data_IF_701554649754
#
_entry.id   IF_701554649754
#
_cell.length_a   1.000
_cell.length_b   1.000
_cell.length_c   1.000
_cell.angle_alpha   90.00
_cell.angle_beta   90.00
_cell.angle_gamma   90.00
#
_symmetry.space_group_name_H-M   'P 1'
#
loop_
_entity.id
_entity.type
_entity.pdbx_description
1 polymer ?
#
# COMPACT_ATOMS: atom_id res chain seq x y z
N UNK A 1 -2.52 -129.71 -1.88
CA UNK A 1 -3.25 -129.62 -0.41
C UNK A 1 -2.13 -128.10 -0.05
N UNK A 2 -3.04 -127.38 -0.10
CA UNK A 2 -3.88 -127.00 0.09
C UNK A 2 -4.09 -127.06 1.78
N UNK A 3 -3.60 -125.22 2.42
CA UNK A 3 -4.75 -125.12 3.37
C UNK A 3 -4.41 -123.17 3.20
N UNK A 4 -5.46 -122.64 2.90
CA UNK A 4 -5.96 -121.54 3.16
C UNK A 4 -6.19 -120.68 4.65
N UNK A 5 -5.25 -119.93 4.67
CA UNK A 5 -4.78 -118.93 6.08
C UNK A 5 -6.04 -118.10 5.86
N UNK A 6 -7.12 -118.01 6.60
CA UNK A 6 -8.65 -116.84 6.88
C UNK A 6 -7.97 -115.74 6.52
N UNK A 7 -8.44 -114.66 5.65
CA UNK A 7 -8.13 -113.49 6.02
C UNK A 7 -8.68 -113.01 6.86
N UNK A 8 -8.62 -112.81 8.04
CA UNK A 8 -9.31 -112.48 9.20
C UNK A 8 -9.84 -111.21 9.07
N UNK A 9 -10.51 -110.24 8.37
CA UNK A 9 -11.25 -109.48 8.11
C UNK A 9 -10.69 -108.54 9.38
N UNK A 10 -9.86 -106.93 9.45
CA UNK A 10 -10.51 -105.66 10.57
C UNK A 10 -12.11 -106.28 10.72
N UNK A 11 -12.79 -105.50 9.57
CA UNK A 11 -14.22 -105.67 9.77
C UNK A 11 -14.66 -106.71 10.63
N UNK A 12 -14.10 -107.56 11.39
CA UNK A 12 -15.04 -108.58 12.18
C UNK A 12 -14.34 -108.33 13.75
N UNK A 13 -13.34 -107.60 13.97
CA UNK A 13 -13.02 -106.76 15.37
C UNK A 13 -13.81 -105.70 15.38
N UNK A 14 -13.97 -105.24 14.88
CA UNK A 14 -15.39 -103.65 15.13
C UNK A 14 -16.28 -103.68 15.52
N UNK A 15 -16.92 -104.93 15.36
CA UNK A 15 -18.42 -105.16 15.97
C UNK A 15 -17.93 -105.44 17.55
N UNK A 16 -16.88 -106.32 17.53
CA UNK A 16 -16.41 -106.44 19.25
C UNK A 16 -16.14 -105.46 20.14
N UNK A 17 -15.10 -104.75 19.73
CA UNK A 17 -14.61 -103.44 20.25
C UNK A 17 -15.71 -102.60 20.28
N UNK A 18 -17.11 -102.30 19.79
CA UNK A 18 -17.77 -101.39 19.13
C UNK A 18 -18.79 -101.64 20.10
N UNK A 19 -19.14 -102.82 20.45
CA UNK A 19 -20.06 -103.60 21.86
C UNK A 19 -19.86 -102.94 23.18
N UNK A 20 -18.64 -103.30 23.27
CA UNK A 20 -18.53 -102.96 24.89
C UNK A 20 -17.99 -101.38 25.09
N UNK A 21 -17.38 -100.48 24.21
CA UNK A 21 -16.78 -99.59 23.59
C UNK A 21 -17.56 -97.92 23.66
N UNK A 22 -18.81 -98.55 22.65
CA UNK A 22 -19.63 -97.68 22.11
C UNK A 22 -19.92 -95.94 23.75
N UNK A 23 -19.34 -96.38 24.83
CA UNK A 23 -19.95 -94.85 25.62
C UNK A 23 -18.53 -94.39 25.15
N UNK A 24 -17.29 -95.22 25.42
CA UNK A 24 -16.29 -94.62 25.09
C UNK A 24 -16.11 -93.58 24.10
N UNK A 25 -16.18 -94.27 22.84
CA UNK A 25 -16.19 -93.36 21.33
C UNK A 25 -16.95 -92.41 21.06
N UNK A 26 -18.34 -92.76 21.63
CA UNK A 26 -19.07 -91.56 21.72
C UNK A 26 -19.04 -90.49 22.91
N UNK A 27 -18.13 -90.51 24.11
CA UNK A 27 -17.70 -89.29 24.99
C UNK A 27 -16.61 -89.25 23.92
N UNK A 28 -15.72 -89.61 23.55
CA UNK A 28 -14.58 -89.63 22.94
C UNK A 28 -15.04 -88.05 21.78
N UNK A 29 -15.98 -88.26 20.92
CA UNK A 29 -16.28 -87.38 19.88
C UNK A 29 -17.52 -86.25 20.41
N UNK A 30 -17.79 -86.81 21.50
CA UNK A 30 -19.28 -85.96 22.08
C UNK A 30 -18.37 -84.33 22.93
N UNK A 31 -17.53 -84.63 23.57
CA UNK A 31 -16.61 -84.04 24.33
C UNK A 31 -16.30 -82.86 23.69
N UNK A 32 -15.23 -83.16 22.64
CA UNK A 32 -14.91 -81.98 21.94
C UNK A 32 -15.91 -81.11 21.03
N UNK A 33 -16.72 -82.05 20.73
CA UNK A 33 -18.01 -81.71 19.77
C UNK A 33 -19.04 -81.01 20.60
N UNK A 34 -19.16 -80.76 21.87
CA UNK A 34 -19.51 -79.98 22.72
C UNK A 34 -18.37 -78.50 23.28
N UNK A 35 -18.00 -79.25 23.84
CA UNK A 35 -16.68 -77.77 23.83
C UNK A 35 -16.81 -77.25 22.81
N UNK A 36 -16.72 -77.29 21.74
CA UNK A 36 -16.56 -76.54 20.50
C UNK A 36 -17.85 -76.07 20.15
N UNK A 37 -18.82 -76.52 20.50
CA UNK A 37 -20.14 -75.38 20.22
C UNK A 37 -20.33 -74.97 21.45
N UNK A 38 -19.86 -75.24 22.73
CA UNK A 38 -20.11 -74.09 23.75
C UNK A 38 -19.12 -72.88 23.56
N UNK A 39 -17.92 -72.89 23.03
CA UNK A 39 -16.85 -72.39 22.56
C UNK A 39 -17.66 -71.12 21.58
N UNK A 40 -18.38 -71.80 20.28
CA UNK A 40 -19.16 -71.27 19.86
C UNK A 40 -20.30 -69.96 20.25
N UNK A 41 -20.59 -70.67 21.01
CA UNK A 41 -22.30 -69.88 21.62
C UNK A 41 -21.30 -69.21 22.63
N UNK A 42 -20.47 -68.82 23.54
CA UNK A 42 -19.54 -68.26 24.00
C UNK A 42 -19.19 -66.48 23.66
N UNK A 43 -18.57 -66.67 22.20
CA UNK A 43 -18.12 -66.16 21.64
C UNK A 43 -18.87 -64.70 20.96
N UNK A 44 -18.57 -63.63 21.47
CA UNK A 44 -19.19 -62.70 20.83
C UNK A 44 -19.25 -62.17 19.47
N UNK A 45 -20.15 -62.19 18.84
CA UNK A 45 -20.49 -61.55 17.09
C UNK A 45 -19.43 -60.47 17.42
N UNK A 46 -18.96 -60.14 16.06
CA UNK A 46 -18.19 -59.25 15.92
C UNK A 46 -18.33 -58.71 14.38
N UNK A 47 -19.19 -57.32 13.93
CA UNK A 47 -18.72 -56.67 13.19
C UNK A 47 -17.98 -56.17 12.31
N UNK A 48 -18.08 -56.19 10.97
CA UNK A 48 -16.94 -54.64 10.42
C UNK A 48 -17.83 -54.12 9.17
N UNK A 49 -17.69 -52.99 9.00
CA UNK A 49 -18.36 -52.11 8.17
C UNK A 49 -17.10 -51.10 7.61
N UNK A 50 -16.84 -51.27 6.46
CA UNK A 50 -15.73 -50.41 5.42
C UNK A 50 -16.00 -49.44 4.64
N UNK A 51 -15.71 -48.08 4.68
CA UNK A 51 -16.19 -47.24 3.73
C UNK A 51 -15.09 -47.02 2.78
N UNK A 52 -15.13 -46.91 1.64
CA UNK A 52 -14.08 -46.39 0.53
C UNK A 52 -14.17 -44.84 -0.02
N UNK A 53 -13.13 -44.21 0.40
CA UNK A 53 -13.34 -42.70 -0.04
C UNK A 53 -12.40 -43.01 -1.23
N UNK A 54 -13.03 -42.28 -2.43
CA UNK A 54 -11.80 -42.21 -3.25
C UNK A 54 -11.11 -40.48 -3.18
N UNK A 55 -9.88 -40.46 -3.70
CA UNK A 55 -9.14 -39.04 -3.40
C UNK A 55 -9.30 -38.58 -4.81
N UNK A 56 -10.29 -37.70 -5.36
CA UNK A 56 -10.23 -36.76 -6.76
C UNK A 56 -9.10 -35.76 -6.86
N UNK A 57 -8.21 -35.67 -7.59
CA UNK A 57 -7.00 -34.73 -7.71
C UNK A 57 -7.15 -34.19 -8.88
N UNK A 58 -7.83 -32.95 -7.93
CA UNK A 58 -8.02 -31.75 -9.02
C UNK A 58 -6.89 -31.21 -10.10
N UNK A 59 -7.03 -31.98 -11.46
CA UNK A 59 -6.01 -31.50 -12.38
C UNK A 59 -5.53 -30.12 -12.71
N UNK A 60 -4.60 -29.84 -12.15
CA UNK A 60 -3.43 -28.67 -12.72
C UNK A 60 -2.63 -29.21 -13.76
N UNK A 61 -2.54 -28.72 -15.22
CA UNK A 61 -1.54 -29.24 -16.24
C UNK A 61 -0.55 -29.13 -15.76
N UNK A 62 0.12 -30.42 -15.66
CA UNK A 62 1.48 -30.96 -15.22
C UNK A 62 2.52 -30.36 -16.09
N UNK A 63 2.77 -29.34 -16.90
CA UNK A 63 3.42 -28.23 -17.55
C UNK A 63 5.19 -27.91 -17.33
N UNK A 64 4.91 -27.86 -15.79
CA UNK A 64 5.57 -26.95 -14.59
C UNK A 64 6.52 -28.17 -13.57
N UNK A 65 5.98 -29.06 -13.53
CA UNK A 65 6.73 -30.05 -12.38
C UNK A 65 6.40 -31.03 -12.54
N UNK A 66 7.81 -32.25 -12.22
CA UNK A 66 7.43 -33.89 -12.17
C UNK A 66 6.37 -34.26 -10.42
N UNK A 67 6.10 -35.01 -10.98
CA UNK A 67 5.11 -35.01 -9.67
C UNK A 67 5.73 -36.44 -8.67
N UNK A 68 6.32 -35.70 -7.34
CA UNK A 68 6.41 -36.38 -5.79
C UNK A 68 5.08 -36.67 -5.20
N UNK A 69 3.90 -36.30 -5.74
CA UNK A 69 2.14 -35.85 -5.22
C UNK A 69 1.74 -37.08 -4.23
N UNK A 70 2.71 -38.22 -4.48
CA UNK A 70 2.01 -39.78 -3.42
C UNK A 70 2.35 -38.88 -1.86
N UNK A 71 3.50 -38.69 -1.79
CA UNK A 71 4.14 -38.51 -0.59
C UNK A 71 3.55 -37.77 0.74
N UNK A 72 3.09 -36.38 -0.38
CA UNK A 72 2.35 -35.42 0.36
C UNK A 72 0.54 -35.96 0.69
N UNK A 73 0.62 -36.53 -0.15
CA UNK A 73 -0.88 -37.14 -0.27
C UNK A 73 -1.32 -37.69 1.28
N UNK A 74 0.07 -38.85 1.14
CA UNK A 74 0.15 -39.67 2.45
C UNK A 74 0.11 -38.78 3.88
N UNK A 75 0.95 -38.01 3.65
CA UNK A 75 1.40 -37.53 4.78
C UNK A 75 -0.10 -36.60 5.50
N UNK A 76 -0.74 -36.11 3.88
CA UNK A 76 -2.36 -35.43 5.11
C UNK A 76 -3.46 -36.20 4.95
N UNK A 77 -3.50 -37.33 4.36
CA UNK A 77 -4.44 -38.29 5.11
C UNK A 77 -4.26 -38.70 6.67
N UNK A 78 -2.80 -38.79 6.86
CA UNK A 78 -2.47 -39.34 8.04
C UNK A 78 -2.41 -37.83 9.49
N UNK A 79 -2.14 -36.80 8.92
CA UNK A 79 -2.55 -35.67 10.02
C UNK A 79 -3.97 -35.84 9.58
N UNK A 80 -5.17 -35.76 8.90
CA UNK A 80 -6.02 -35.60 8.95
C UNK A 80 -6.84 -37.10 9.93
N UNK A 81 -5.71 -37.86 9.39
CA UNK A 81 -6.48 -39.15 10.80
C UNK A 81 -6.14 -38.85 12.10
N UNK A 82 -5.05 -38.02 12.68
CA UNK A 82 -4.77 -37.78 13.94
C UNK A 82 -5.94 -36.60 14.18
N UNK A 83 -6.20 -35.88 13.75
CA UNK A 83 -7.25 -34.97 14.10
C UNK A 83 -8.81 -35.45 14.06
N UNK A 84 -9.20 -36.92 13.34
CA UNK A 84 -10.29 -37.26 13.77
C UNK A 84 -10.15 -38.62 14.51
N UNK A 85 -9.10 -39.16 15.01
CA UNK A 85 -8.69 -39.78 16.21
C UNK A 85 -8.33 -39.08 17.22
N UNK A 86 -8.48 -37.99 17.35
CA UNK A 86 -8.52 -37.60 18.97
C UNK A 86 -9.63 -37.92 19.51
N UNK A 87 -8.76 -37.35 20.63
CA UNK A 87 -9.73 -37.91 22.13
C UNK A 87 -11.12 -37.27 22.04
N UNK A 88 -11.43 -35.99 21.27
CA UNK A 88 -12.37 -35.19 21.55
C UNK A 88 -13.10 -35.24 20.58
N UNK A 89 -13.03 -35.93 18.98
CA UNK A 89 -13.56 -36.37 18.18
C UNK A 89 -14.15 -37.68 18.48
N UNK A 90 -13.29 -38.84 18.81
CA UNK A 90 -13.74 -40.03 19.12
C UNK A 90 -14.78 -39.98 20.52
N UNK A 91 -14.97 -39.28 21.26
CA UNK A 91 -15.98 -38.96 22.55
C UNK A 91 -16.72 -38.53 21.98
N UNK A 92 -16.73 -37.36 21.23
CA UNK A 92 -18.25 -37.09 20.53
C UNK A 92 -18.94 -38.07 19.45
N UNK A 93 -18.53 -39.37 19.10
CA UNK A 93 -18.66 -40.58 18.38
C UNK A 93 -19.36 -41.51 19.21
N UNK A 94 -18.45 -41.67 20.27
CA UNK A 94 -19.00 -42.49 21.68
C UNK A 94 -20.32 -42.09 22.06
N UNK A 95 -20.49 -40.67 22.41
CA UNK A 95 -21.84 -40.52 22.80
C UNK A 95 -22.51 -39.80 22.33
N UNK A 96 -23.08 -39.94 20.81
CA UNK A 96 -23.48 -39.40 19.54
C UNK A 96 -24.23 -41.12 19.42
N UNK A 97 -23.52 -42.24 19.58
CA UNK A 97 -23.96 -43.59 18.93
C UNK A 97 -24.00 -44.49 19.82
N UNK A 98 -24.08 -44.45 21.03
CA UNK A 98 -23.97 -44.82 21.96
C UNK A 98 -23.19 -45.95 22.42
N UNK A 99 -21.80 -45.79 21.96
CA UNK A 99 -20.85 -47.01 21.97
C UNK A 99 -20.31 -47.44 22.85
N UNK A 100 -19.65 -48.86 23.20
CA UNK A 100 -18.99 -49.16 24.40
C UNK A 100 -19.81 -49.17 26.08
N UNK A 101 -21.52 -48.83 25.87
CA UNK A 101 -22.02 -49.16 27.26
C UNK A 101 -21.52 -49.80 28.37
N UNK A 102 -21.40 -50.80 27.68
CA UNK A 102 -20.68 -51.60 29.18
C UNK A 102 -19.45 -51.42 29.57
N UNK A 103 -18.20 -50.76 28.66
CA UNK A 103 -17.54 -50.98 29.04
C UNK A 103 -17.49 -49.24 29.85
N UNK A 104 -18.16 -48.32 29.71
CA UNK A 104 -18.25 -47.31 29.91
C UNK A 104 -18.61 -46.99 31.53
N UNK A 105 -18.97 -48.14 31.82
CA UNK A 105 -19.42 -48.43 33.17
C UNK A 105 -18.49 -48.98 34.47
N UNK A 106 -17.28 -49.54 34.12
CA UNK A 106 -16.20 -50.32 34.16
C UNK A 106 -14.95 -50.17 34.00
N UNK A 107 -14.49 -49.03 32.71
CA UNK A 107 -13.44 -48.44 32.65
C UNK A 107 -13.21 -47.06 32.52
N UNK A 108 -12.28 -46.16 33.04
CA UNK A 108 -12.41 -45.03 32.16
C UNK A 108 -12.61 -44.28 31.08
N UNK A 109 -13.04 -43.25 30.32
CA UNK A 109 -13.51 -43.16 29.12
C UNK A 109 -12.02 -43.24 28.79
N UNK A 110 -11.20 -42.92 29.11
CA UNK A 110 -9.64 -43.03 28.47
C UNK A 110 -9.19 -44.27 27.69
N UNK A 111 -9.81 -45.44 28.28
CA UNK A 111 -9.67 -46.73 28.04
C UNK A 111 -10.69 -47.04 26.83
N UNK A 112 -12.07 -46.20 26.94
CA UNK A 112 -12.87 -46.54 25.67
C UNK A 112 -12.46 -46.03 24.45
N UNK A 113 -11.93 -45.18 24.94
CA UNK A 113 -11.64 -44.11 23.41
C UNK A 113 -10.13 -44.75 22.70
N UNK A 114 -9.52 -45.13 23.46
CA UNK A 114 -8.37 -46.12 23.07
C UNK A 114 -8.49 -47.67 22.64
N UNK A 115 -9.71 -47.81 22.89
CA UNK A 115 -10.63 -49.28 22.51
C UNK A 115 -11.10 -48.79 21.01
N UNK A 116 -11.94 -47.73 20.91
CA UNK A 116 -12.53 -47.15 19.92
C UNK A 116 -11.15 -46.86 18.83
N UNK A 117 -10.02 -46.36 19.24
CA UNK A 117 -8.65 -45.65 18.02
C UNK A 117 -8.55 -47.49 17.91
N UNK A 118 -8.24 -48.71 18.49
CA UNK A 118 -7.86 -49.81 17.72
C UNK A 118 -8.87 -50.53 17.33
N UNK A 119 -10.41 -50.24 17.33
CA UNK A 119 -11.33 -51.03 16.89
C UNK A 119 -11.21 -50.05 15.33
N UNK A 120 -10.99 -49.17 14.58
CA UNK A 120 -10.75 -48.45 13.80
C UNK A 120 -9.32 -48.99 13.00
N UNK A 121 -9.71 -49.32 11.75
CA UNK A 121 -8.41 -48.97 10.66
C UNK A 121 -8.70 -48.53 9.79
N UNK A 122 -7.47 -47.13 8.90
CA UNK A 122 -7.56 -47.10 7.69
C UNK A 122 -6.15 -47.93 7.11
N UNK A 123 -6.74 -47.73 5.50
CA UNK A 123 -5.51 -48.70 4.54
C UNK A 123 -5.88 -47.92 3.52
N UNK A 124 -4.83 -47.43 3.56
CA UNK A 124 -5.02 -46.77 2.12
C UNK A 124 -4.55 -47.87 0.81
N UNK A 125 -5.26 -47.62 -0.60
CA UNK A 125 -5.28 -48.02 -1.58
C UNK A 125 -5.10 -47.62 -2.72
N UNK A 126 -3.90 -47.99 -3.54
CA UNK A 126 -3.32 -47.37 -4.60
C UNK A 126 -4.06 -48.15 -5.85
N UNK A 127 -5.27 -47.37 -6.54
CA UNK A 127 -5.88 -48.56 -7.39
C UNK A 127 -4.87 -48.05 -8.76
N UNK A 128 -4.02 -49.08 -9.14
CA UNK A 128 -3.27 -49.03 -10.35
C UNK A 128 -4.70 -49.04 -11.41
N UNK A 129 -5.28 -48.23 -11.78
CA UNK A 129 -6.22 -48.35 -12.81
C UNK A 129 -4.98 -49.03 -14.10
N UNK A 130 -5.25 -50.76 -14.39
CA UNK A 130 -4.61 -51.31 -15.22
C UNK A 130 -4.73 -50.70 -16.51
N UNK A 131 -4.32 -49.82 -17.20
CA UNK A 131 -4.13 -48.98 -18.38
C UNK A 131 -3.20 -47.75 -18.71
N UNK A 132 -4.39 -47.11 -17.21
CA UNK A 132 -4.49 -45.25 -17.37
C UNK A 132 -3.27 -44.91 -16.33
N UNK A 133 -2.27 -44.11 -17.24
CA UNK A 133 -1.15 -43.38 -16.34
C UNK A 133 -1.62 -42.82 -14.88
N UNK A 134 -2.75 -42.65 -14.88
CA UNK A 134 -3.01 -42.23 -13.50
C UNK A 134 -3.77 -42.99 -11.77
N UNK A 135 -3.01 -42.61 -12.13
CA UNK A 135 -3.21 -44.07 -10.24
C UNK A 135 -4.42 -42.94 -9.20
N UNK A 136 -5.52 -43.10 -9.27
CA UNK A 136 -6.49 -42.75 -8.54
C UNK A 136 -6.15 -43.37 -7.13
N UNK A 137 -5.92 -42.87 -5.94
CA UNK A 137 -5.57 -43.04 -4.99
C UNK A 137 -7.25 -43.01 -4.01
N UNK A 138 -7.21 -44.46 -3.39
CA UNK A 138 -8.74 -44.33 -2.33
C UNK A 138 -7.98 -44.82 -1.27
N UNK A 139 -8.63 -44.32 -0.35
CA UNK A 139 -8.29 -45.34 1.45
C UNK A 139 -10.02 -45.75 1.41
N UNK A 140 -9.61 -46.61 2.44
CA UNK A 140 -10.65 -47.46 3.21
C UNK A 140 -10.86 -47.35 4.48
N UNK A 141 -11.65 -46.95 5.20
CA UNK A 141 -11.50 -46.59 6.81
C UNK A 141 -12.90 -47.99 7.16
N UNK A 142 -12.17 -48.49 8.53
CA UNK A 142 -12.76 -49.81 8.65
C UNK A 142 -13.07 -49.46 10.22
N UNK A 143 -14.52 -49.85 10.64
CA UNK A 143 -14.47 -49.91 11.91
C UNK A 143 -15.01 -51.33 12.14
N UNK A 144 -14.68 -51.66 13.59
CA UNK A 144 -15.15 -53.09 14.32
C UNK A 144 -15.87 -53.00 15.27
N UNK A 145 -17.39 -53.68 15.81
CA UNK A 145 -18.28 -53.38 16.82
C UNK A 145 -18.55 -54.79 16.88
N UNK A 146 -20.24 -54.74 18.18
CA UNK A 146 -20.37 -55.54 18.53
C UNK A 146 -22.30 -55.57 17.91
N UNK A 147 -21.96 -54.50 17.18
CA UNK A 147 -24.15 -54.25 16.66
C UNK A 147 -23.70 -53.83 15.00
N UNK A 148 -24.17 -54.45 14.39
CA UNK A 148 -24.13 -54.15 12.91
C UNK A 148 -24.69 -52.62 12.14
N UNK A 149 -26.05 -52.60 13.32
CA UNK A 149 -26.53 -50.89 12.45
C UNK A 149 -25.53 -49.94 13.35
N UNK A 150 -24.84 -50.48 14.20
CA UNK A 150 -24.19 -49.11 14.83
C UNK A 150 -22.86 -49.18 13.88
N UNK A 151 -22.13 -49.62 13.88
CA UNK A 151 -21.27 -50.22 13.32
C UNK A 151 -20.97 -49.39 12.05
N UNK A 152 -22.56 -50.14 11.14
CA UNK A 152 -22.64 -49.47 9.52
C UNK A 152 -22.59 -47.93 10.04
N UNK A 153 -23.56 -47.42 10.77
CA UNK A 153 -23.81 -45.45 11.18
C UNK A 153 -22.24 -45.01 11.53
N UNK A 154 -21.47 -45.95 12.24
CA UNK A 154 -19.91 -45.58 13.16
C UNK A 154 -19.39 -45.35 11.78
N UNK A 155 -18.88 -46.23 10.78
CA UNK A 155 -18.36 -46.22 9.38
C UNK A 155 -18.79 -45.43 8.69
N UNK A 156 -19.73 -44.90 8.42
CA UNK A 156 -20.52 -43.90 7.42
C UNK A 156 -20.13 -42.62 8.27
N UNK A 157 -20.60 -42.29 9.37
CA UNK A 157 -20.15 -41.02 10.24
C UNK A 157 -17.90 -40.13 10.30
N UNK A 158 -17.44 -41.85 10.43
CA UNK A 158 -16.23 -41.74 10.15
C UNK A 158 -16.08 -40.88 8.78
N UNK A 159 -16.29 -41.66 7.74
CA UNK A 159 -16.08 -40.94 6.41
C UNK A 159 -16.19 -39.84 5.95
N UNK A 160 -17.58 -39.38 6.72
CA UNK A 160 -18.17 -37.57 6.35
C UNK A 160 -16.82 -37.26 7.12
N UNK A 161 -16.62 -37.51 8.48
CA UNK A 161 -15.54 -36.67 9.09
C UNK A 161 -14.27 -36.49 8.09
N UNK A 162 -13.45 -37.49 7.45
CA UNK A 162 -12.85 -37.05 6.98
C UNK A 162 -13.03 -36.29 5.58
N UNK A 163 -14.33 -36.33 4.90
CA UNK A 163 -14.56 -35.47 3.79
C UNK A 163 -14.53 -33.57 4.29
N UNK A 164 -15.27 -33.72 5.67
CA UNK A 164 -15.35 -32.30 6.09
C UNK A 164 -13.95 -31.64 6.92
N UNK A 165 -13.55 -32.29 7.33
CA UNK A 165 -11.71 -31.58 7.62
C UNK A 165 -11.24 -31.91 6.60
N UNK A 166 -11.03 -32.55 5.55
CA UNK A 166 -10.44 -32.24 4.16
C UNK A 166 -10.87 -31.12 3.90
N UNK A 167 -12.14 -30.16 3.62
CA UNK A 167 -12.52 -29.38 3.20
C UNK A 167 -12.47 -28.02 3.97
N UNK A 168 -12.56 -28.34 5.34
CA UNK A 168 -12.54 -27.56 6.17
C UNK A 168 -10.43 -26.91 6.22
N UNK A 169 -9.73 -27.75 5.88
CA UNK A 169 -8.76 -27.67 6.20
C UNK A 169 -8.07 -26.93 4.30
N UNK A 170 -8.75 -27.02 3.62
CA UNK A 170 -8.39 -26.47 2.30
C UNK A 170 -9.18 -24.86 2.78
N UNK A 171 -10.31 -24.58 3.20
CA UNK A 171 -9.91 -23.05 3.30
C UNK A 171 -9.36 -22.13 4.19
N UNK A 172 -9.26 -23.15 5.37
CA UNK A 172 -7.98 -22.90 6.29
C UNK A 172 -6.45 -22.59 5.23
N UNK A 173 -6.25 -23.30 4.32
CA UNK A 173 -4.77 -22.93 3.64
C UNK A 173 -5.29 -21.81 2.58
N UNK A 174 -6.34 -21.78 1.71
CA UNK A 174 -6.96 -20.92 0.46
C UNK A 174 -6.72 -19.80 1.77
N UNK A 175 -7.72 -18.76 2.84
CA UNK A 175 -7.55 -17.97 3.71
C UNK A 175 -6.14 -17.49 4.12
N UNK A 176 -5.41 -18.46 4.34
CA UNK A 176 -3.64 -18.10 4.74
C UNK A 176 -2.86 -18.05 3.72
N UNK A 177 -3.32 -18.16 2.74
CA UNK A 177 -3.04 -17.53 1.40
C UNK A 177 -3.11 -16.39 0.83
N UNK A 178 -4.38 -16.30 1.04
CA UNK A 178 -4.69 -14.92 0.80
C UNK A 178 -4.22 -13.80 1.98
N UNK A 179 -4.46 -14.13 3.17
CA UNK A 179 -3.61 -13.16 4.24
C UNK A 179 -2.34 -13.40 3.53
N UNK A 180 -1.63 -14.02 3.72
CA UNK A 180 0.07 -13.98 2.85
C UNK A 180 -0.13 -13.24 1.35
N UNK A 181 -0.25 -13.31 0.84
CA UNK A 181 -0.52 -12.63 -0.59
C UNK A 181 -1.04 -10.95 -0.39
N UNK A 182 -1.50 -11.03 0.44
CA UNK A 182 -2.41 -9.56 1.20
C UNK A 182 -1.52 -8.64 1.76
N UNK A 183 -0.52 -9.25 2.93
CA UNK A 183 0.76 -8.96 3.21
C UNK A 183 1.93 -8.36 2.37
N UNK A 184 2.18 -9.46 1.45
CA UNK A 184 3.28 -9.09 0.33
C UNK A 184 3.01 -8.20 -0.41
N UNK A 185 1.48 -7.70 -1.01
CA UNK A 185 0.93 -6.90 -1.77
C UNK A 185 0.95 -5.58 -1.32
N UNK A 186 0.75 -5.77 0.01
CA UNK A 186 0.92 -4.15 1.17
C UNK A 186 2.67 -4.19 0.99
N UNK A 187 3.53 -5.15 1.31
CA UNK A 187 5.08 -4.74 1.67
C UNK A 187 5.18 -4.20 0.50
N UNK A 188 4.77 -4.52 -0.88
CA UNK A 188 5.22 -4.23 -1.95
C UNK A 188 4.81 -2.97 -2.50
N UNK A 189 3.55 -2.53 -2.09
CA UNK A 189 3.10 -1.37 -2.60
C UNK A 189 4.03 -0.63 -1.38
N UNK A 190 4.05 -0.70 -0.86
CA UNK A 190 5.23 -0.18 0.39
C UNK A 190 6.32 0.37 -0.17
N UNK A 191 6.78 -0.60 -1.03
CA UNK A 191 8.23 -0.27 -1.35
C UNK A 191 8.47 0.52 -2.70
N UNK A 192 6.82 0.27 -3.55
CA UNK A 192 6.83 0.84 -4.80
C UNK A 192 6.37 2.60 -4.66
N UNK A 193 6.07 2.63 -3.16
CA UNK A 193 5.41 3.95 -3.24
C UNK A 193 6.76 4.67 -2.37
N UNK A 194 8.00 4.05 -1.80
CA UNK A 194 9.27 4.68 -1.78
C UNK A 194 9.80 5.10 -2.75
N UNK A 195 10.03 3.96 -3.88
CA UNK A 195 10.74 4.05 -5.43
C UNK A 195 9.94 5.25 -5.75
N UNK A 196 8.84 5.31 -6.08
CA UNK A 196 8.06 6.18 -6.69
C UNK A 196 8.24 7.94 -5.63
N UNK A 197 8.43 8.25 -4.67
CA UNK A 197 9.05 8.85 -4.12
C UNK A 197 10.32 9.55 -4.29
N UNK A 198 11.57 8.68 -4.21
CA UNK A 198 12.43 8.83 -5.14
C UNK A 198 12.77 9.76 -6.35
N UNK A 199 12.11 8.79 -6.89
CA UNK A 199 11.81 9.45 -8.34
C UNK A 199 11.34 10.61 -8.42
N UNK A 200 10.62 11.18 -7.71
CA UNK A 200 10.20 12.53 -7.44
C UNK A 200 10.28 13.33 -7.15
N UNK A 201 11.51 12.70 -6.20
CA UNK A 201 12.27 13.53 -6.10
C UNK A 201 13.53 13.89 -6.90
N UNK A 202 14.14 13.17 -7.41
CA UNK A 202 15.18 13.50 -8.34
C UNK A 202 14.42 14.08 -9.32
N UNK A 203 13.40 13.79 -10.11
CA UNK A 203 12.92 14.56 -11.08
C UNK A 203 12.59 15.84 -10.56
N UNK A 204 12.47 16.32 -9.47
CA UNK A 204 11.92 17.44 -8.63
C UNK A 204 13.55 18.81 -9.17
N UNK A 205 14.65 17.34 -8.41
CA UNK A 205 15.95 18.27 -7.96
C UNK A 205 16.72 18.77 -9.47
N UNK A 206 16.38 17.69 -10.64
CA UNK A 206 16.81 17.99 -11.73
C UNK A 206 15.99 18.31 -12.29
N UNK A 207 15.25 19.26 -12.15
CA UNK A 207 14.28 19.92 -13.19
C UNK A 207 15.53 20.74 -14.18
N UNK A 208 14.62 20.42 -15.57
CA UNK A 208 15.64 20.90 -16.81
C UNK A 208 16.87 19.92 -17.49
N UNK A 209 17.00 18.85 -16.72
CA UNK A 209 18.09 17.97 -17.12
C UNK A 209 17.63 16.74 -17.65
N UNK A 210 16.46 16.35 -17.58
CA UNK A 210 15.43 15.20 -17.42
C UNK A 210 16.13 14.86 -18.94
N UNK A 211 16.00 13.76 -19.24
CA UNK A 211 15.98 13.05 -20.52
C UNK A 211 15.33 12.98 -21.56
N UNK A 212 13.46 13.33 -20.69
CA UNK A 212 12.05 13.18 -21.64
C UNK A 212 12.42 14.91 -21.36
N UNK A 213 13.00 15.86 -21.03
CA UNK A 213 13.27 17.27 -21.44
C UNK A 213 14.06 17.75 -22.56
N UNK A 214 14.46 16.98 -22.83
CA UNK A 214 15.62 16.99 -23.78
C UNK A 214 15.60 17.57 -24.87
N UNK A 215 14.30 16.71 -25.85
CA UNK A 215 13.52 17.43 -27.01
C UNK A 215 13.08 18.75 -26.71
N UNK A 216 12.19 19.08 -25.34
CA UNK A 216 11.45 20.26 -25.27
C UNK A 216 13.00 21.60 -24.80
N UNK A 217 13.63 21.07 -24.73
CA UNK A 217 14.93 22.03 -24.59
C UNK A 217 15.63 22.06 -25.93
N UNK A 218 15.80 21.41 -26.52
CA UNK A 218 16.30 21.35 -28.07
C UNK A 218 15.53 22.21 -28.55
N UNK A 219 14.00 22.44 -28.76
CA UNK A 219 12.99 23.08 -29.87
C UNK A 219 13.49 24.20 -29.15
N UNK A 220 13.67 24.33 -27.44
CA UNK A 220 13.52 25.64 -26.88
C UNK A 220 14.95 26.67 -27.12
N UNK A 221 15.72 25.60 -27.58
CA UNK A 221 17.17 26.76 -27.87
C UNK A 221 17.03 27.15 -28.90
N UNK A 222 16.74 25.84 -30.15
CA UNK A 222 16.33 26.30 -31.51
C UNK A 222 15.76 27.82 -31.87
N UNK A 223 14.56 27.99 -31.04
CA UNK A 223 13.74 28.97 -31.21
C UNK A 223 14.36 30.41 -30.84
N UNK A 224 15.19 30.15 -29.51
CA UNK A 224 16.12 30.59 -28.94
C UNK A 224 17.08 31.39 -30.08
N UNK A 225 17.72 30.20 -30.55
CA UNK A 225 18.75 30.64 -31.52
C UNK A 225 18.06 31.59 -32.78
N UNK A 226 17.29 31.22 -33.24
CA UNK A 226 16.49 31.63 -34.62
C UNK A 226 16.29 33.37 -34.04
N UNK A 227 15.23 33.57 -32.85
CA UNK A 227 15.00 35.05 -32.10
C UNK A 227 16.59 35.60 -31.72
N UNK A 228 17.86 35.16 -31.27
CA UNK A 228 19.18 35.84 -31.59
C UNK A 228 19.72 35.91 -32.64
N UNK A 229 19.22 35.39 -34.15
CA UNK A 229 19.72 35.86 -35.02
C UNK A 229 18.79 37.28 -35.93
N UNK A 230 17.69 36.80 -35.39
CA UNK A 230 16.46 37.87 -36.42
C UNK A 230 16.77 39.30 -35.09
N UNK A 231 17.58 39.21 -34.02
CA UNK A 231 18.20 40.52 -33.23
C UNK A 231 19.60 40.56 -33.85
N UNK A 232 20.16 39.69 -34.23
CA UNK A 232 21.17 40.73 -34.48
C UNK A 232 21.31 41.30 -36.22
N UNK A 233 20.69 40.52 -36.75
CA UNK A 233 19.98 41.17 -38.11
C UNK A 233 19.50 42.36 -37.97
N UNK A 234 18.32 42.81 -36.77
CA UNK A 234 17.87 43.64 -36.55
C UNK A 234 18.79 45.21 -36.32
N UNK A 235 19.41 44.48 -35.16
CA UNK A 235 20.94 45.36 -35.14
C UNK A 235 21.78 45.67 -35.90
N UNK A 236 22.09 44.96 -36.53
CA UNK A 236 22.83 45.25 -38.23
C UNK A 236 22.05 46.68 -38.83
N UNK A 237 20.65 46.04 -39.02
CA UNK A 237 20.05 47.21 -39.98
C UNK A 237 19.77 48.41 -39.02
N UNK A 238 19.55 48.38 -37.74
CA UNK A 238 19.54 50.05 -37.24
C UNK A 238 21.01 50.46 -36.92
N UNK A 239 22.13 49.69 -37.31
CA UNK A 239 23.47 50.27 -36.96
C UNK A 239 23.77 51.06 -38.90
N UNK A 240 23.35 50.12 -39.52
CA UNK A 240 23.79 50.55 -40.86
C UNK A 240 22.50 51.93 -41.35
N UNK A 241 21.31 51.61 -40.80
CA UNK A 241 20.30 53.45 -40.56
C UNK A 241 21.24 54.07 -39.99
N UNK A 242 21.59 53.65 -38.84
CA UNK A 242 21.99 55.38 -38.02
C UNK A 242 23.62 55.19 -39.06
N UNK A 243 24.39 54.25 -39.53
CA UNK A 243 25.46 54.93 -40.33
C UNK A 243 25.02 56.07 -41.53
N UNK A 244 23.93 55.75 -42.51
CA UNK A 244 23.51 56.51 -43.53
C UNK A 244 22.92 57.56 -43.02
N UNK A 245 22.21 57.79 -41.89
CA UNK A 245 21.72 58.78 -41.59
C UNK A 245 23.22 59.77 -41.21
N UNK A 246 24.31 59.28 -40.45
CA UNK A 246 25.29 60.26 -40.28
C UNK A 246 26.20 60.47 -41.44
N UNK A 247 26.40 59.62 -42.70
CA UNK A 247 26.91 59.96 -43.67
C UNK A 247 26.01 61.36 -44.46
N UNK A 248 24.86 61.49 -44.51
CA UNK A 248 23.56 62.33 -44.89
C UNK A 248 24.05 63.43 -44.00
N UNK A 249 23.86 63.47 -42.78
CA UNK A 249 24.49 64.46 -41.58
C UNK A 249 26.03 65.61 -42.22
N UNK A 250 26.63 64.41 -42.39
CA UNK A 250 28.63 65.18 -42.75
C UNK A 250 28.09 65.35 -44.01
N UNK A 251 27.33 65.14 -44.87
CA UNK A 251 27.34 65.73 -46.38
C UNK A 251 26.91 67.04 -46.11
N UNK A 252 25.62 67.08 -45.41
CA UNK A 252 24.65 67.95 -45.43
C UNK A 252 25.81 69.52 -44.56
N UNK A 253 26.37 68.88 -43.35
CA UNK A 253 27.40 69.76 -42.86
C UNK A 253 28.59 70.51 -43.91
N UNK A 254 28.43 69.69 -44.72
CA UNK A 254 30.15 70.05 -46.10
C UNK A 254 29.60 70.64 -46.74
N UNK A 255 28.13 70.77 -47.16
CA UNK A 255 27.33 71.54 -48.20
C UNK A 255 26.87 72.89 -47.47
N UNK A 256 26.91 73.07 -46.47
CA UNK A 256 26.55 74.29 -45.77
C UNK A 256 28.04 74.80 -45.20
N UNK A 257 29.23 74.33 -45.39
CA UNK A 257 30.45 74.88 -45.30
C UNK A 257 31.08 74.82 -45.97
N UNK A 258 30.60 75.03 -47.52
CA UNK A 258 30.49 75.13 -48.51
C UNK A 258 30.22 76.39 -49.24
N UNK A 259 28.94 76.57 -48.75
CA UNK A 259 28.43 78.04 -48.84
C UNK A 259 29.09 79.34 -47.81
N UNK A 260 30.12 80.16 -49.09
CA UNK A 260 31.10 81.36 -48.14
C UNK A 260 29.52 82.32 -47.68
N UNK A 261 29.78 82.46 -46.64
CA UNK A 261 28.97 83.34 -45.54
C UNK A 261 29.53 84.83 -45.48
N UNK A 262 28.61 85.91 -45.56
CA UNK A 262 29.04 87.17 -45.41
C UNK A 262 30.01 87.53 -44.23
N UNK A 263 30.85 88.84 -44.28
CA UNK A 263 30.93 89.23 -42.99
C UNK A 263 30.31 90.38 -42.35
N UNK A 264 30.65 90.24 -40.78
CA UNK A 264 30.20 91.40 -40.06
C UNK A 264 28.96 91.64 -40.11
N UNK A 265 28.77 92.55 -38.37
CA UNK A 265 29.70 92.58 -37.63
C UNK A 265 29.09 92.45 -36.09
N UNK A 266 29.87 92.83 -35.06
CA UNK A 266 29.73 92.48 -33.66
C UNK A 266 28.63 93.43 -32.76
N UNK A 267 28.20 93.59 -31.82
CA UNK A 267 27.22 94.52 -30.58
C UNK A 267 27.14 93.49 -29.34
N UNK A 268 28.40 94.34 -28.06
CA UNK A 268 28.38 93.60 -26.70
C UNK A 268 27.12 94.49 -25.96
N UNK A 269 26.30 93.77 -25.18
CA UNK A 269 25.41 94.24 -24.40
C UNK A 269 25.25 93.71 -23.17
N UNK A 270 25.91 93.20 -22.09
CA UNK A 270 25.51 92.86 -20.66
C UNK A 270 26.13 93.86 -19.48
N UNK A 271 24.97 94.39 -18.94
CA UNK A 271 25.80 93.94 -17.62
C UNK A 271 24.53 93.35 -16.63
N UNK A 272 24.73 92.60 -15.28
CA UNK A 272 24.96 92.35 -13.69
C UNK A 272 24.35 93.03 -13.01
N UNK A 273 23.44 92.69 -12.41
CA UNK A 273 23.98 91.51 -11.50
C UNK A 273 23.94 92.08 -10.13
N UNK A 274 22.80 92.40 -9.66
CA UNK A 274 22.64 92.77 -8.17
C UNK A 274 22.03 91.48 -7.18
N UNK A 275 21.77 91.83 -5.36
CA UNK A 275 21.68 90.41 -5.33
C UNK A 275 20.07 90.82 -5.11
N UNK A 276 19.31 89.48 -5.32
CA UNK A 276 18.19 89.53 -5.26
C UNK A 276 17.65 89.54 -3.37
N UNK A 277 16.50 90.02 -3.27
CA UNK A 277 16.08 90.19 -2.56
C UNK A 277 15.31 88.93 -1.78
N UNK A 278 15.29 88.19 -0.62
CA UNK A 278 14.85 87.05 -0.28
C UNK A 278 13.68 86.86 -0.15
N UNK A 279 12.52 88.30 -0.18
CA UNK A 279 11.16 87.35 -0.60
C UNK A 279 11.13 87.57 -2.25
N UNK A 280 11.97 87.96 -2.96
CA UNK A 280 11.96 87.68 -4.67
C UNK A 280 12.86 86.27 -4.52
N UNK A 281 13.83 85.97 -4.13
CA UNK A 281 14.07 84.52 -3.88
C UNK A 281 12.96 83.29 -3.57
N UNK A 282 12.71 83.60 -2.67
CA UNK A 282 10.99 82.90 -1.67
C UNK A 282 10.19 82.74 -2.79
N UNK A 283 9.69 83.64 -3.33
CA UNK A 283 8.55 84.17 -4.70
C UNK A 283 8.71 82.47 -5.62
N UNK A 284 9.82 82.74 -6.16
CA UNK A 284 10.68 82.07 -7.31
C UNK A 284 10.60 80.92 -6.67
N UNK A 285 11.34 80.42 -5.49
CA UNK A 285 11.66 78.88 -5.55
C UNK A 285 10.10 78.25 -4.90
N UNK A 286 8.99 79.44 -4.67
CA UNK A 286 7.44 78.73 -4.48
C UNK A 286 7.09 78.40 -6.10
N UNK A 287 7.33 79.04 -6.47
CA UNK A 287 7.11 78.76 -8.52
C UNK A 287 7.73 77.80 -8.96
N UNK A 288 8.96 77.48 -8.55
CA UNK A 288 9.82 76.16 -8.93
C UNK A 288 9.12 74.68 -8.52
N UNK A 289 8.61 75.37 -6.87
CA UNK A 289 7.94 73.68 -6.59
C UNK A 289 6.54 73.44 -7.12
N UNK A 290 5.39 74.56 -6.97
CA UNK A 290 4.43 74.48 -7.90
C UNK A 290 4.83 73.98 -8.94
N UNK A 291 5.16 73.84 -9.87
CA UNK A 291 5.54 73.48 -11.26
C UNK A 291 6.11 71.52 -10.84
N UNK A 292 6.95 71.78 -10.35
CA UNK A 292 7.41 70.12 -9.47
C UNK A 292 6.35 69.37 -8.81
N UNK A 293 5.81 69.71 -8.18
CA UNK A 293 4.11 69.53 -7.73
C UNK A 293 3.65 68.96 -9.29
N UNK A 294 3.59 69.98 -10.24
CA UNK A 294 2.41 69.08 -10.93
C UNK A 294 2.88 67.92 -11.91
N UNK A 295 4.34 68.18 -11.55
CA UNK A 295 4.69 66.67 -12.35
C UNK A 295 4.94 65.86 -11.90
N UNK A 296 5.47 65.67 -10.38
CA UNK A 296 6.47 64.46 -9.44
C UNK A 296 5.36 64.99 -8.09
N UNK A 297 4.85 63.60 -7.88
CA UNK A 297 4.48 62.86 -6.67
C UNK A 297 5.22 64.01 -5.45
N UNK A 298 4.47 64.21 -4.31
CA UNK A 298 5.28 64.56 -2.73
C UNK A 298 6.34 63.76 -2.25
N UNK A 299 6.62 62.22 -2.84
CA UNK A 299 7.44 61.91 -2.48
C UNK A 299 8.70 61.89 -2.92
N UNK A 300 9.21 62.63 -3.96
CA UNK A 300 10.48 62.72 -4.89
C UNK A 300 11.21 63.68 -4.40
N UNK A 301 12.31 63.06 -3.75
CA UNK A 301 13.51 63.26 -3.70
C UNK A 301 13.80 64.69 -3.54
N UNK A 302 13.70 65.69 -4.80
CA UNK A 302 14.07 66.82 -5.27
C UNK A 302 12.65 67.72 -4.63
N UNK A 303 11.39 67.48 -4.55
CA UNK A 303 10.46 67.71 -3.91
C UNK A 303 10.48 68.14 -2.34
N UNK A 304 11.09 67.31 -1.80
CA UNK A 304 11.69 66.97 -0.66
C UNK A 304 12.63 68.08 -0.04
N UNK A 305 13.11 68.44 -0.86
CA UNK A 305 14.62 69.00 -0.54
C UNK A 305 14.05 70.83 -0.88
N UNK A 306 13.55 71.15 -2.23
CA UNK A 306 12.95 72.14 -2.49
C UNK A 306 12.01 72.77 -1.41
N UNK A 307 10.99 71.71 -0.90
CA UNK A 307 10.21 72.23 0.18
C UNK A 307 10.85 72.55 1.59
N UNK A 308 11.79 71.97 1.89
CA UNK A 308 12.49 72.37 3.05
C UNK A 308 13.23 73.45 2.71
N UNK A 309 13.82 74.26 1.78
CA UNK A 309 14.42 75.27 1.26
C UNK A 309 13.63 76.78 1.05
N UNK A 310 12.51 76.29 0.61
CA UNK A 310 11.01 77.38 0.78
C UNK A 310 11.01 77.63 2.37
N UNK A 311 10.75 76.67 3.06
CA UNK A 311 9.83 76.63 4.59
C UNK A 311 11.66 77.36 6.19
N UNK A 312 12.71 77.17 5.17
CA UNK A 312 13.64 77.70 5.79
C UNK A 312 13.42 79.56 5.31
N UNK A 313 13.75 79.43 4.07
CA UNK A 313 13.68 81.03 3.66
C UNK A 313 12.51 81.66 4.18
N UNK A 314 10.82 80.93 4.34
CA UNK A 314 10.19 81.25 4.59
C UNK A 314 10.41 82.30 6.08
N UNK A 315 11.06 81.15 7.24
CA UNK A 315 11.42 81.95 8.74
C UNK A 315 11.78 82.58 8.51
N UNK A 316 13.30 82.86 7.84
CA UNK A 316 14.27 84.12 7.40
C UNK A 316 13.80 85.40 7.24
N UNK A 317 12.81 85.14 6.46
CA UNK A 317 11.94 86.55 6.00
C UNK A 317 10.80 87.11 6.92
N UNK A 318 9.98 85.99 7.80
CA UNK A 318 9.49 86.02 9.04
C UNK A 318 10.16 87.04 9.99
N UNK A 319 10.97 86.51 10.41
CA UNK A 319 12.34 86.27 11.60
C UNK A 319 12.67 88.19 10.88
N UNK A 320 12.90 88.46 9.95
CA UNK A 320 13.36 89.95 9.42
C UNK A 320 12.31 91.27 9.85
N UNK A 321 10.94 90.37 9.27
CA UNK A 321 9.59 91.30 9.33
C UNK A 321 9.33 90.99 10.99
N UNK A 322 9.85 90.77 11.77
CA UNK A 322 9.65 90.88 13.21
C UNK A 322 10.20 91.48 14.14
N UNK A 323 11.45 92.49 13.53
CA UNK A 323 12.42 93.06 13.78
C UNK A 323 12.28 94.99 13.33
N UNK A 324 11.02 94.52 12.61
CA UNK A 324 10.48 96.15 13.09
C UNK A 324 9.54 96.65 13.97
N UNK A 325 9.34 97.65 14.75
CA UNK A 325 8.44 97.74 15.92
C UNK A 325 7.40 99.15 15.79
N UNK A 326 6.24 98.61 15.98
CA UNK A 326 5.36 100.17 16.26
C UNK A 326 3.95 99.28 17.43
N UNK A 327 4.53 99.91 18.67
CA UNK A 327 3.02 100.41 19.60
C UNK A 327 1.93 100.32 19.77
N UNK A 328 1.23 100.45 21.10
CA UNK A 328 0.41 100.68 21.43
C UNK A 328 -0.94 99.40 21.17
N UNK A 329 -1.18 98.81 22.01
CA UNK A 329 -1.93 99.17 23.27
C UNK A 329 -3.36 99.56 22.48
N UNK A 330 -4.89 98.49 22.89
CA UNK A 330 -5.45 97.93 23.79
C UNK A 330 -6.12 96.68 23.61
N UNK A 331 -6.99 95.83 24.05
CA UNK A 331 -7.11 95.57 25.71
C UNK A 331 -7.38 94.03 25.78
N UNK A 332 -8.20 93.81 27.16
CA UNK A 332 -8.44 92.31 27.44
C UNK A 332 -9.61 93.03 28.30
N UNK A 333 -10.52 91.72 29.29
CA UNK A 333 -10.26 90.53 29.14
C UNK A 333 -11.81 90.31 28.96
N UNK A 334 -12.18 88.43 29.50
CA UNK A 334 -11.05 87.47 30.20
C UNK A 334 -12.33 86.66 30.34
N UNK A 335 -11.74 85.18 30.22
CA UNK A 335 -12.48 84.12 30.71
C UNK A 335 -12.78 82.67 30.13
N UNK A 336 -12.13 81.50 30.08
CA UNK A 336 -11.03 81.18 31.38
C UNK A 336 -11.08 80.09 31.12
N UNK A 337 -9.93 79.13 31.36
CA UNK A 337 -9.78 77.62 31.47
C UNK A 337 -10.37 76.37 30.87
N UNK A 338 -9.61 75.58 30.58
CA UNK A 338 -8.16 74.78 31.32
C UNK A 338 -7.68 74.29 29.75
N UNK A 339 -6.64 73.47 29.65
CA UNK A 339 -5.81 72.98 29.07
C UNK A 339 -5.64 71.22 29.25
N UNK A 340 -4.66 70.45 28.97
CA UNK A 340 -4.68 69.75 27.85
C UNK A 340 -4.21 68.24 28.05
N UNK A 341 -3.97 67.46 27.17
CA UNK A 341 -4.20 66.93 25.71
C UNK A 341 -4.33 66.19 25.43
N UNK A 342 -4.89 64.90 24.02
CA UNK A 342 -5.06 63.57 24.08
C UNK A 342 -5.08 63.05 22.58
N UNK A 343 -3.76 62.70 22.22
CA UNK A 343 -3.78 62.37 21.01
C UNK A 343 -4.46 61.31 19.82
N UNK A 344 -4.75 61.54 19.10
CA UNK A 344 -5.10 60.33 18.12
C UNK A 344 -3.99 59.46 17.74
N UNK A 345 -4.09 57.88 17.10
CA UNK A 345 -5.08 57.56 16.03
C UNK A 345 -5.06 56.07 16.13
N UNK A 346 -6.84 55.38 15.26
CA UNK A 346 -6.76 54.47 14.82
C UNK A 346 -6.00 53.43 14.81
N UNK A 347 -6.98 52.40 14.58
CA UNK A 347 -6.81 50.66 14.49
C UNK A 347 -5.88 50.56 13.39
N UNK A 348 -5.18 48.98 14.20
CA UNK A 348 -4.16 48.42 13.16
C UNK A 348 -5.32 47.14 12.65
N UNK A 349 -5.30 46.74 11.52
CA UNK A 349 -5.71 45.80 10.79
C UNK A 349 -4.64 44.16 11.14
N UNK A 350 -5.72 43.29 11.49
CA UNK A 350 -4.11 42.00 11.54
C UNK A 350 -4.57 41.07 10.40
N UNK A 351 -3.44 40.90 9.21
CA UNK A 351 -3.45 39.91 8.49
C UNK A 351 -1.87 39.34 8.56
N UNK A 352 -2.16 37.81 9.71
CA UNK A 352 -0.86 36.95 9.80
C UNK A 352 -1.49 35.74 8.73
N UNK A 353 -0.31 35.80 8.17
CA UNK A 353 0.19 34.35 7.81
C UNK A 353 0.70 33.34 8.63
N UNK A 354 0.21 32.15 9.37
CA UNK A 354 1.06 30.91 9.06
C UNK A 354 -0.10 29.52 8.75
#
# INVERSE_FOLDING_TARGET
MAEETPDRSLLDVLPAVWSRRKWLAILAFAAPLAAAASLITFLPNMYRSTATVLVDRQQIPEAFVKSTVTSALETRIQTISQEILSRARLEVLINRFGLYADLRNKVPLEQVIERMRKDIKLELKSVEAKGLREATVAFTISYQGTDAGTVSLTTNALASFYIEENLKARERQAAGTAEFLKGQLADTKKRLDGQEQQVSEFKRRHMGELPQQMEANLATLERLHQQLRLNADNQTRASERRQTMSSQLAEADSLLASTPAPVAPVAPGRPAGGPESPEARLTRLKQELAKLRGQFNDKYPDVILLAREVATLEREVDDAKAREPKENEKEQPAGAQAAPPGRQPVTPYVLRLK
#
